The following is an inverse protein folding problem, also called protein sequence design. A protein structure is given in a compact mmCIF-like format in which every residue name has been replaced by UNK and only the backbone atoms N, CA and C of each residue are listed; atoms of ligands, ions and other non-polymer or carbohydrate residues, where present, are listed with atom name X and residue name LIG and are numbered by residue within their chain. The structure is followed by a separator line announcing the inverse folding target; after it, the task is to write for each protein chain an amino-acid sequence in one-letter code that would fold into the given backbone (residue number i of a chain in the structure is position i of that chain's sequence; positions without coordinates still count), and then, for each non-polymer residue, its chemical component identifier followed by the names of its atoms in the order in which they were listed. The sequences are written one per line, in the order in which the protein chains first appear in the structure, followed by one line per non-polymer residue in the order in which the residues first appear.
data_IF_031344138286
#
_entry.id   IF_031344138286
#
_cell.length_a   1.000
_cell.length_b   1.000
_cell.length_c   1.000
_cell.angle_alpha   90.00
_cell.angle_beta   90.00
_cell.angle_gamma   90.00
#
_symmetry.space_group_name_H-M   'P 1'
#
loop_
_entity.id
_entity.type
_entity.pdbx_description
1 polymer ?
#
# COMPACT_ATOMS: atom_id res chain seq x y z
N UNK A 1 -7.78 -13.14 1.76
CA UNK A 1 -8.54 -13.20 1.11
C UNK A 1 -8.72 -13.72 0.00
N UNK A 2 -8.75 -15.14 -0.38
CA UNK A 2 -8.78 -15.89 -1.61
C UNK A 2 -9.09 -14.91 -2.79
N UNK A 3 -8.50 -14.49 -4.02
CA UNK A 3 -8.67 -13.51 -5.32
C UNK A 3 -8.48 -12.07 -4.80
N UNK A 4 -8.69 -11.64 -3.42
CA UNK A 4 -8.10 -10.16 -3.95
C UNK A 4 -6.82 -9.94 -3.79
N UNK A 5 -6.88 -8.88 -4.83
CA UNK A 5 -6.06 -7.86 -5.35
C UNK A 5 -5.46 -6.45 -4.69
N UNK A 6 -4.29 -6.13 -4.32
CA UNK A 6 -4.35 -5.47 -3.66
C UNK A 6 -3.22 -4.08 -4.95
N UNK A 7 -3.71 -2.91 -5.71
CA UNK A 7 -2.50 -2.38 -6.52
C UNK A 7 -2.53 -0.88 -5.74
N UNK A 8 -1.32 -0.38 -5.99
CA UNK A 8 -1.03 0.87 -5.56
C UNK A 8 -1.78 1.57 -6.44
N UNK A 9 -2.54 2.77 -6.09
CA UNK A 9 -3.52 3.79 -6.76
C UNK A 9 -2.75 5.11 -6.82
N UNK A 10 -2.34 5.85 -7.64
CA UNK A 10 -1.82 7.19 -7.52
C UNK A 10 -0.44 7.49 -7.56
N UNK A 11 0.39 8.20 -7.42
CA UNK A 11 1.98 8.54 -7.49
C UNK A 11 2.31 8.20 -5.89
N UNK A 12 3.71 7.57 -5.96
CA UNK A 12 4.27 7.13 -4.78
C UNK A 12 4.68 8.81 -4.40
N UNK A 13 4.85 9.30 -3.04
CA UNK A 13 5.18 9.97 -2.18
C UNK A 13 5.95 9.65 -1.52
N UNK A 14 7.62 10.07 -1.88
CA UNK A 14 8.88 9.48 -0.85
C UNK A 14 9.53 10.82 -0.17
N UNK A 15 10.43 9.96 1.11
CA UNK A 15 11.53 11.35 1.60
C UNK A 15 12.40 10.44 2.17
N UNK A 16 13.39 9.99 1.73
CA UNK A 16 14.81 9.42 2.31
C UNK A 16 14.34 8.10 2.74
N UNK A 17 13.49 7.45 2.33
CA UNK A 17 13.63 5.32 2.08
C UNK A 17 12.08 5.70 3.23
N UNK A 18 11.87 6.35 3.10
CA UNK A 18 10.23 6.67 3.56
C UNK A 18 8.94 6.76 2.77
N UNK A 19 8.12 5.79 2.67
CA UNK A 19 7.17 5.95 1.51
C UNK A 19 6.00 6.15 2.07
N UNK A 20 4.82 6.78 1.37
CA UNK A 20 3.67 6.49 1.52
C UNK A 20 2.97 6.31 0.12
N UNK A 21 2.54 5.19 0.13
CA UNK A 21 1.42 4.20 -0.85
C UNK A 21 0.20 4.22 -0.57
N UNK A 22 -0.53 4.85 -1.42
CA UNK A 22 -1.88 4.53 -1.91
C UNK A 22 -3.05 3.48 -2.41
N UNK A 23 -3.52 2.98 -2.19
CA UNK A 23 -3.94 1.62 -2.44
C UNK A 23 -4.96 1.41 -2.75
N UNK A 24 -6.00 0.53 -3.63
CA UNK A 24 -7.36 0.04 -3.55
C UNK A 24 -6.74 -2.18 -3.50
N UNK A 25 -7.92 -2.16 -3.22
CA UNK A 25 -8.21 -3.99 -3.07
C UNK A 25 -9.70 -4.43 -3.99
N UNK A 26 -9.45 -5.27 -4.45
CA UNK A 26 -10.64 -5.73 -5.49
C UNK A 26 -10.85 -7.20 -5.27
N UNK A 27 -11.50 -7.50 -5.12
CA UNK A 27 -12.06 -8.92 -5.46
C UNK A 27 -11.93 -9.58 -6.44
N UNK A 28 -12.27 -10.72 -6.25
CA UNK A 28 -11.73 -12.01 -7.59
C UNK A 28 -12.85 -11.65 -8.79
N UNK A 29 -13.65 -10.83 -8.79
CA UNK A 29 -14.39 -10.39 -10.02
C UNK A 29 -14.45 -8.94 -10.19
N UNK A 30 -13.44 -8.13 -9.21
CA UNK A 30 -13.10 -6.91 -9.48
C UNK A 30 -13.83 -5.76 -8.89
N UNK A 31 -14.84 -6.30 -7.96
CA UNK A 31 -15.61 -5.33 -6.95
C UNK A 31 -14.72 -5.03 -5.52
N UNK A 32 -14.68 -3.40 -5.26
CA UNK A 32 -14.07 -3.20 -4.92
C UNK A 32 -14.35 -3.74 -3.23
N UNK A 33 -13.25 -3.74 -2.19
CA UNK A 33 -13.22 -4.47 -0.89
C UNK A 33 -12.66 -3.43 -0.42
N UNK A 34 -12.04 -2.36 -0.59
CA UNK A 34 -11.10 -1.44 0.30
C UNK A 34 -9.98 -0.65 -0.54
N UNK A 35 -9.78 0.65 0.21
CA UNK A 35 -8.75 0.86 0.06
C UNK A 35 -8.60 1.81 0.79
N UNK A 36 -6.68 2.18 1.40
CA UNK A 36 -6.26 2.86 2.42
C UNK A 36 -4.31 3.81 1.88
N UNK A 37 -3.82 3.43 2.60
CA UNK A 37 -3.00 4.51 2.56
C UNK A 37 -1.91 3.21 2.88
N UNK A 38 -0.71 2.96 2.93
CA UNK A 38 0.69 2.26 3.21
C UNK A 38 1.90 3.10 3.67
N UNK A 39 2.13 3.12 4.96
CA UNK A 39 3.46 4.14 5.10
C UNK A 39 4.35 2.85 5.11
N UNK A 40 5.53 2.61 4.57
CA UNK A 40 6.58 2.38 4.50
C UNK A 40 7.97 2.58 4.51
N UNK A 41 8.97 2.27 5.46
CA UNK A 41 10.29 2.63 5.76
C UNK A 41 11.26 1.44 4.73
N UNK A 42 11.95 1.73 4.57
CA UNK A 42 13.31 1.16 3.96
C UNK A 42 14.87 2.00 4.59
N UNK A 43 15.50 0.75 4.75
CA UNK A 43 17.01 1.27 4.97
C UNK A 43 17.72 1.79 3.66
N UNK A 44 19.24 2.02 4.04
CA UNK A 44 20.11 2.40 2.86
C UNK A 44 20.17 1.38 2.23
N UNK A 45 20.28 0.38 2.25
CA UNK A 45 20.30 -0.83 1.68
C UNK A 45 19.09 -1.63 1.04
N UNK A 46 17.78 -1.06 0.95
CA UNK A 46 16.57 -1.47 0.28
C UNK A 46 16.15 -2.34 0.91
N UNK A 47 16.24 -2.78 2.18
CA UNK A 47 15.71 -3.83 2.90
C UNK A 47 14.40 -3.25 3.95
N UNK A 48 13.43 -3.29 3.71
CA UNK A 48 11.76 -3.05 4.51
C UNK A 48 12.00 -3.26 5.98
N UNK A 49 12.09 -2.24 6.14
CA UNK A 49 12.25 -1.92 8.60
C UNK A 49 10.77 -1.78 9.05
N UNK A 50 9.76 -1.01 8.18
CA UNK A 50 8.61 -0.85 9.32
C UNK A 50 7.73 -0.85 8.07
N UNK A 51 6.19 -1.15 8.22
CA UNK A 51 5.15 -1.22 7.43
C UNK A 51 4.25 -0.65 8.30
N UNK A 52 3.31 0.39 8.09
CA UNK A 52 2.15 0.69 8.92
C UNK A 52 0.78 1.19 7.38
N UNK A 53 -0.33 0.40 8.12
CA UNK A 53 -1.03 0.29 7.27
C UNK A 53 -2.54 1.37 7.40
N UNK A 54 -3.28 2.21 7.29
CA UNK A 54 -4.53 2.87 7.05
C UNK A 54 -5.31 2.77 6.44
N UNK A 55 -6.61 2.35 7.12
CA UNK A 55 -7.93 2.06 5.93
C UNK A 55 -8.27 3.51 5.91
N UNK A 56 -8.96 3.46 4.74
CA UNK A 56 -9.77 4.96 4.68
C UNK A 56 -11.32 4.24 4.38
N UNK A 57 -12.08 5.03 4.98
CA UNK A 57 -12.98 5.09 5.05
C UNK A 57 -14.02 5.50 3.66
#
# INVERSE_FOLDING_TARGET
MPGTVITRDGALRECQGAYLVDWKARGATGQPMGQGTSFVAFSPAGRMLNVVGFWSP
#
